data_IF_609405643373
#
_entry.id   IF_609405643373
#
_cell.length_a   1.000
_cell.length_b   1.000
_cell.length_c   1.000
_cell.angle_alpha   90.00
_cell.angle_beta   90.00
_cell.angle_gamma   90.00
#
_symmetry.space_group_name_H-M   'P 1'
#
loop_
_entity.id
_entity.type
_entity.pdbx_description
1 polymer ?
#
# COMPACT_ATOMS: atom_id res chain seq x y z
N UNK A 1 14.11 -2.72 26.80
CA UNK A 1 15.91 -2.68 26.28
C UNK A 1 15.59 -2.09 24.52
N UNK A 2 15.61 -1.17 24.31
CA UNK A 2 15.08 -0.33 23.26
C UNK A 2 16.41 -0.25 22.18
N UNK A 3 15.43 -0.89 20.71
CA UNK A 3 16.36 -0.35 19.68
C UNK A 3 15.47 1.12 19.40
N UNK A 4 16.67 2.11 18.89
CA UNK A 4 15.95 3.08 18.34
C UNK A 4 15.98 3.10 16.51
N UNK A 5 14.68 3.01 16.84
CA UNK A 5 13.82 3.28 15.32
C UNK A 5 13.23 4.67 15.29
N UNK A 6 13.84 5.97 14.43
CA UNK A 6 13.65 6.90 14.14
C UNK A 6 14.75 8.15 15.22
N UNK A 7 15.13 7.89 14.58
CA UNK A 7 16.63 9.33 14.82
C UNK A 7 17.59 8.95 13.61
N UNK A 8 17.73 8.88 12.22
CA UNK A 8 18.03 9.09 11.08
C UNK A 8 17.78 10.06 10.05
N UNK A 9 18.46 11.35 10.61
CA UNK A 9 18.39 12.19 9.46
C UNK A 9 19.28 11.87 8.03
N UNK A 10 18.95 11.08 7.30
CA UNK A 10 19.68 10.60 6.29
C UNK A 10 19.16 11.02 5.16
N UNK A 11 20.40 11.82 4.92
CA UNK A 11 20.08 12.58 2.89
C UNK A 11 19.53 12.24 1.97
N UNK A 12 18.44 12.17 1.84
CA UNK A 12 17.32 11.80 0.89
C UNK A 12 18.11 11.81 -0.51
N UNK A 13 18.91 10.67 -0.93
CA UNK A 13 19.48 10.37 -2.58
C UNK A 13 18.43 10.43 -3.28
N UNK A 14 17.64 10.87 -3.80
CA UNK A 14 16.69 10.98 -4.97
C UNK A 14 17.35 9.60 -6.09
N UNK A 15 17.42 8.67 -6.12
CA UNK A 15 17.72 7.80 -6.62
C UNK A 15 16.26 7.93 -7.78
N UNK A 16 16.83 8.09 -8.81
CA UNK A 16 15.81 8.00 -10.09
C UNK A 16 15.50 7.00 -10.47
N UNK A 17 14.77 5.78 -10.65
CA UNK A 17 14.62 4.62 -10.88
C UNK A 17 14.79 4.10 -12.34
N UNK A 18 15.66 4.25 -12.87
CA UNK A 18 16.05 3.45 -13.72
C UNK A 18 15.35 2.08 -13.80
N UNK A 19 14.15 1.03 -14.25
CA UNK A 19 13.68 0.24 -14.57
C UNK A 19 14.73 -1.08 -15.34
N UNK A 20 15.61 -1.83 -14.83
CA UNK A 20 16.42 -2.75 -15.33
C UNK A 20 15.17 -3.92 -15.35
N UNK A 21 14.23 -4.24 -16.75
CA UNK A 21 13.38 -5.24 -16.81
C UNK A 21 14.33 -6.57 -16.85
N UNK A 22 14.99 -7.09 -16.21
CA UNK A 22 16.01 -8.42 -16.45
C UNK A 22 14.38 -9.48 -16.42
N UNK A 23 14.13 -10.02 -17.79
CA UNK A 23 13.04 -11.43 -17.30
C UNK A 23 13.92 -12.36 -17.16
N UNK A 24 14.25 -12.55 -15.87
CA UNK A 24 14.42 -13.64 -15.64
C UNK A 24 13.81 -14.34 -14.37
N UNK A 25 13.16 -15.26 -14.58
CA UNK A 25 11.54 -16.30 -14.17
C UNK A 25 11.79 -15.63 -13.25
N UNK A 26 11.46 -15.26 -12.15
CA UNK A 26 11.15 -14.56 -10.56
C UNK A 26 10.98 -16.01 -9.75
N UNK A 27 12.00 -16.60 -9.28
CA UNK A 27 11.79 -17.94 -8.19
C UNK A 27 10.54 -17.58 -7.12
N UNK A 28 9.70 -18.24 -7.47
CA UNK A 28 8.60 -18.11 -6.83
C UNK A 28 8.96 -18.47 -5.18
N UNK A 29 8.76 -17.12 -4.31
CA UNK A 29 9.47 -17.10 -2.97
C UNK A 29 8.19 -17.82 -1.74
N UNK A 30 7.40 -18.60 -2.46
CA UNK A 30 6.32 -19.00 -1.84
C UNK A 30 6.53 -20.27 -1.07
N UNK A 31 7.71 -20.46 -0.50
CA UNK A 31 8.50 -21.72 0.42
C UNK A 31 9.09 -21.39 1.36
N UNK A 32 9.63 -20.28 2.03
CA UNK A 32 10.59 -19.40 3.01
C UNK A 32 9.54 -18.94 3.97
N UNK A 33 8.44 -18.68 3.64
CA UNK A 33 7.16 -17.80 4.93
C UNK A 33 6.01 -18.53 4.27
N UNK A 34 5.50 -18.33 5.47
CA UNK A 34 3.77 -18.25 5.63
C UNK A 34 3.50 -17.67 6.14
N UNK A 35 1.86 -17.35 5.52
CA UNK A 35 0.52 -16.64 6.78
C UNK A 35 0.49 -17.26 7.54
N UNK A 36 0.54 -17.16 8.92
CA UNK A 36 0.54 -17.57 10.23
C UNK A 36 -1.05 -17.46 11.11
N UNK A 37 -1.25 -16.12 10.54
CA UNK A 37 -2.89 -15.89 10.73
C UNK A 37 -3.73 -15.80 9.52
N UNK A 38 -5.10 -15.85 10.13
CA UNK A 38 -5.87 -15.26 9.41
C UNK A 38 -6.85 -14.00 9.38
N UNK A 39 -7.38 -13.95 8.27
CA UNK A 39 -8.21 -12.39 8.51
C UNK A 39 -9.37 -12.33 9.51
N UNK A 40 -9.87 -11.07 10.30
CA UNK A 40 -10.84 -10.88 11.40
C UNK A 40 -11.24 -10.14 10.47
N UNK A 41 -12.87 -11.34 10.50
CA UNK A 41 -13.64 -10.95 9.23
C UNK A 41 -14.62 -10.28 10.08
N UNK A 42 -15.47 -9.32 9.97
CA UNK A 42 -16.45 -8.40 10.19
C UNK A 42 -18.01 -7.82 9.35
N UNK A 43 -18.68 -6.87 9.82
CA UNK A 43 -19.04 -6.26 8.57
C UNK A 43 -18.94 -4.35 8.95
N UNK A 44 -18.97 -3.70 7.59
CA UNK A 44 -18.89 -2.70 7.78
C UNK A 44 -19.54 -1.57 7.54
N UNK A 45 -21.28 -1.98 7.81
CA UNK A 45 -22.22 -1.02 9.00
C UNK A 45 -22.09 -1.47 10.20
N UNK A 46 -20.79 -2.03 10.82
CA UNK A 46 -20.66 -2.22 12.48
C UNK A 46 -20.09 -0.60 12.65
N UNK A 47 -19.55 -0.01 11.73
CA UNK A 47 -18.77 0.96 11.68
C UNK A 47 -17.11 1.01 12.67
N UNK A 48 -16.83 -0.09 12.91
CA UNK A 48 -15.29 -0.77 13.71
C UNK A 48 -14.66 -1.50 12.46
N UNK A 49 -13.57 -0.39 12.10
CA UNK A 49 -12.26 -1.35 11.50
C UNK A 49 -12.09 -2.87 11.55
N UNK A 50 -12.40 -3.54 10.59
CA UNK A 50 -11.88 -5.07 10.10
C UNK A 50 -12.39 -5.18 9.32
N UNK A 51 -11.65 -6.13 9.02
CA UNK A 51 -11.72 -7.10 7.87
C UNK A 51 -12.85 -7.28 7.24
N UNK A 52 -13.15 -6.82 6.15
CA UNK A 52 -14.58 -7.09 5.22
C UNK A 52 -14.29 -6.56 3.79
N UNK A 53 -15.14 -7.46 3.06
CA UNK A 53 -15.52 -6.95 1.12
C UNK A 53 -17.29 -7.04 1.21
N UNK A 54 -17.09 -5.87 0.91
CA UNK A 54 -18.80 -5.70 0.61
C UNK A 54 -18.87 -5.27 -1.04
N UNK A 55 -18.87 -6.23 -1.91
CA UNK A 55 -19.31 -6.14 -3.08
C UNK A 55 -18.22 -6.24 -3.77
N UNK A 56 -16.95 -6.51 -3.50
CA UNK A 56 -15.68 -6.06 -4.25
C UNK A 56 -15.63 -7.98 -4.99
N UNK A 57 -15.61 -7.97 -6.44
CA UNK A 57 -15.43 -9.49 -7.22
C UNK A 57 -13.91 -9.88 -6.80
N UNK A 58 -14.50 -11.59 -7.28
CA UNK A 58 -12.79 -12.25 -7.03
C UNK A 58 -11.82 -11.68 -7.63
N UNK A 59 -10.84 -11.82 -7.02
CA UNK A 59 -9.73 -11.18 -8.11
C UNK A 59 -9.64 -11.02 -9.21
N UNK A 60 -9.88 -12.35 -10.03
CA UNK A 60 -9.57 -13.03 -11.76
C UNK A 60 -10.69 -11.96 -12.15
N UNK A 61 -11.97 -11.45 -11.58
CA UNK A 61 -12.62 -10.63 -12.69
C UNK A 61 -11.89 -9.34 -12.83
N UNK A 62 -11.22 -8.61 -12.19
CA UNK A 62 -10.43 -7.51 -12.17
C UNK A 62 -9.64 -8.05 -13.43
N UNK A 63 -9.45 -6.95 -14.71
CA UNK A 63 -8.37 -7.00 -15.74
C UNK A 63 -7.42 -5.45 -15.50
N UNK A 64 -7.49 -5.16 -14.62
CA UNK A 64 -6.85 -3.52 -13.89
C UNK A 64 -6.58 -3.68 -12.80
N UNK A 65 -5.74 -3.17 -12.28
CA UNK A 65 -5.42 -2.59 -10.55
C UNK A 65 -4.65 -1.68 -11.06
N UNK A 66 -5.58 -0.18 -10.01
CA UNK A 66 -4.61 0.76 -10.28
C UNK A 66 -4.51 1.23 -8.22
N UNK A 67 -3.07 1.01 -8.46
CA UNK A 67 -2.76 1.28 -7.05
C UNK A 67 -1.60 3.04 -6.83
N UNK A 68 -2.00 2.80 -5.69
CA UNK A 68 -2.04 4.36 -5.05
C UNK A 68 -1.18 4.04 -3.92
N UNK A 69 -0.12 4.36 -3.31
CA UNK A 69 0.73 4.90 -2.03
C UNK A 69 1.93 5.23 -2.07
N UNK A 70 2.95 4.53 -1.18
CA UNK A 70 3.58 4.79 -0.61
C UNK A 70 5.25 4.44 -1.17
N UNK A 71 6.24 4.24 -0.36
CA UNK A 71 7.23 3.88 -0.77
C UNK A 71 7.35 2.22 -1.43
N UNK A 72 6.71 1.44 -0.02
CA UNK A 72 6.75 0.06 0.47
C UNK A 72 5.89 -0.59 -1.03
N UNK A 73 4.91 0.25 -1.52
CA UNK A 73 4.38 -0.43 -3.03
C UNK A 73 5.01 0.06 -3.86
N UNK A 74 5.57 0.62 -4.28
CA UNK A 74 6.26 1.35 -5.43
C UNK A 74 7.21 -0.05 -6.29
N UNK A 75 6.83 0.42 -7.75
CA UNK A 75 8.05 -1.18 -8.33
C UNK A 75 9.46 -1.15 -8.11
N UNK A 76 9.95 -0.22 -7.30
CA UNK A 76 11.41 -0.12 -7.11
C UNK A 76 12.22 -1.16 -6.49
N UNK A 77 12.43 -2.10 -7.54
CA UNK A 77 13.03 -3.29 -6.57
C UNK A 77 14.37 -3.28 -6.74
N UNK A 78 15.25 -3.67 -5.66
CA UNK A 78 16.69 -4.35 -5.83
C UNK A 78 17.39 -5.01 -5.05
N UNK A 79 18.11 -6.11 -5.69
CA UNK A 79 18.24 -7.18 -5.21
C UNK A 79 20.02 -6.96 -4.19
N UNK A 80 20.67 -6.12 -4.94
CA UNK A 80 21.69 -5.50 -4.07
C UNK A 80 21.35 -4.68 -3.32
N UNK A 81 20.81 -3.73 -2.84
CA UNK A 81 20.71 -2.81 -2.03
C UNK A 81 19.83 -1.63 -2.88
N UNK A 82 19.47 -0.35 -2.04
CA UNK A 82 18.95 0.56 -2.81
C UNK A 82 17.52 0.73 -3.40
N UNK A 83 16.63 0.13 -3.63
CA UNK A 83 15.17 -0.33 -3.72
C UNK A 83 14.51 -0.40 -2.41
N UNK A 84 13.32 -0.48 -2.88
CA UNK A 84 12.25 -0.38 -1.87
C UNK A 84 12.13 -1.81 -0.88
N UNK A 85 12.68 -2.89 -2.02
CA UNK A 85 11.90 -4.05 -1.45
C UNK A 85 13.57 -4.66 -2.83
N UNK A 86 13.21 -6.50 -2.22
CA UNK A 86 14.21 -7.56 -2.76
C UNK A 86 13.57 -8.18 -4.27
N UNK A 87 12.37 -7.49 -4.37
CA UNK A 87 11.33 -8.71 -4.91
C UNK A 87 10.06 -7.92 -5.46
N UNK A 88 9.53 -8.93 -6.03
CA UNK A 88 7.57 -8.02 -6.13
C UNK A 88 7.14 -7.78 -4.67
N UNK A 89 6.87 -6.44 -5.25
CA UNK A 89 5.77 -5.98 -3.81
C UNK A 89 4.56 -6.22 -3.90
N UNK A 90 3.62 -6.34 -2.70
CA UNK A 90 2.39 -7.30 -2.30
C UNK A 90 1.33 -7.18 -3.56
N UNK A 91 1.16 -5.55 -4.07
CA UNK A 91 0.09 -5.35 -4.94
C UNK A 91 0.50 -5.68 -6.15
N UNK A 92 1.93 -6.03 -6.88
CA UNK A 92 2.20 -6.78 -7.54
C UNK A 92 1.96 -8.14 -7.47
N UNK A 93 2.20 -8.81 -6.88
CA UNK A 93 1.62 -10.20 -6.24
C UNK A 93 0.16 -10.02 -6.55
N UNK A 94 -0.78 -9.29 -5.91
CA UNK A 94 -1.77 -9.10 -6.10
C UNK A 94 -2.38 -9.02 -7.87
N UNK A 95 -1.58 -8.42 -8.37
CA UNK A 95 -2.08 -8.19 -9.56
C UNK A 95 -1.83 -9.18 -10.42
N UNK A 96 -0.72 -10.20 -10.64
CA UNK A 96 -0.38 -11.35 -10.71
C UNK A 96 -1.22 -12.00 -10.60
N UNK A 97 -1.14 -12.73 -9.36
CA UNK A 97 -3.06 -13.29 -8.54
C UNK A 97 -4.26 -13.18 -9.62
N UNK A 98 -4.29 -11.74 -10.11
CA UNK A 98 -5.87 -11.88 -10.77
C UNK A 98 -5.64 -11.84 -12.44
N UNK A 99 -4.05 -12.12 -12.70
CA UNK A 99 -3.81 -11.81 -14.22
C UNK A 99 -4.92 -10.76 -14.90
N UNK A 100 -4.07 -9.83 -13.72
CA UNK A 100 -4.48 -8.09 -14.13
C UNK A 100 -3.34 -6.99 -14.70
N UNK A 101 -3.68 -6.45 -15.78
CA UNK A 101 -2.75 -5.05 -15.72
C UNK A 101 -2.26 -4.45 -14.37
N UNK A 102 -1.08 -4.01 -13.84
CA UNK A 102 -0.86 -2.78 -13.03
C UNK A 102 -0.56 -1.70 -13.27
N UNK A 103 -1.41 -0.51 -13.01
CA UNK A 103 -1.20 0.77 -13.41
C UNK A 103 -0.34 1.31 -11.63
N UNK A 104 0.65 1.45 -11.40
CA UNK A 104 1.55 1.89 -9.77
C UNK A 104 1.38 3.14 -10.21
N UNK A 105 0.89 4.07 -9.48
CA UNK A 105 1.38 5.54 -9.02
C UNK A 105 1.72 5.50 -7.64
N UNK A 106 2.33 4.30 -6.85
CA UNK A 106 2.56 4.54 -5.53
C UNK A 106 4.27 5.20 -6.20
N UNK A 107 4.60 6.21 -4.87
CA UNK A 107 5.94 6.90 -5.09
C UNK A 107 6.81 6.89 -3.99
N UNK A 108 8.11 6.88 -3.58
CA UNK A 108 8.87 6.91 -2.41
C UNK A 108 8.08 8.55 -1.49
N UNK A 109 7.99 8.30 -0.07
CA UNK A 109 7.92 9.13 0.50
C UNK A 109 6.37 10.19 0.26
N UNK A 110 5.85 9.10 -0.67
CA UNK A 110 4.29 9.69 -0.35
C UNK A 110 3.96 9.88 0.90
N UNK A 111 3.03 10.89 1.17
CA UNK A 111 2.11 11.12 2.08
C UNK A 111 0.50 11.29 0.95
N UNK A 112 -0.43 11.21 2.11
CA UNK A 112 -1.86 12.15 1.13
C UNK A 112 -1.54 13.35 0.63
N UNK A 113 -1.42 13.93 1.49
CA UNK A 113 -1.60 15.75 1.23
C UNK A 113 0.04 16.13 1.96
N UNK A 114 0.24 16.66 1.11
CA UNK A 114 2.12 17.31 1.53
C UNK A 114 1.96 18.69 2.20
N UNK A 115 0.72 19.44 1.82
CA UNK A 115 0.21 20.60 2.05
C UNK A 115 0.08 20.19 3.95
N UNK A 116 -0.24 19.17 4.00
CA UNK A 116 -0.82 18.99 5.88
C UNK A 116 0.96 18.73 6.48
N UNK A 117 2.11 19.09 5.82
CA UNK A 117 3.17 18.76 6.04
C UNK A 117 3.94 19.90 5.84
N UNK A 118 3.81 21.37 5.85
CA UNK A 118 4.73 22.31 5.24
C UNK A 118 5.82 22.60 5.98
N UNK A 119 5.92 21.98 6.85
CA UNK A 119 7.54 22.09 7.84
C UNK A 119 8.29 20.68 8.29
N UNK A 120 8.38 19.92 6.96
CA UNK A 120 8.99 18.87 6.74
C UNK A 120 9.74 18.69 5.53
N UNK A 121 10.69 19.03 5.69
CA UNK A 121 11.73 19.44 3.88
C UNK A 121 11.20 18.74 2.68
N UNK A 122 11.62 17.00 3.94
CA UNK A 122 11.57 15.71 2.53
C UNK A 122 10.40 15.55 2.12
N UNK A 123 8.81 15.69 2.79
CA UNK A 123 8.08 15.99 2.45
C UNK A 123 7.24 16.68 1.40
N UNK A 124 8.15 17.63 1.51
CA UNK A 124 7.85 19.09 0.61
C UNK A 124 8.56 18.93 -0.68
N UNK A 125 9.87 18.07 -0.79
CA UNK A 125 10.23 17.85 -1.79
C UNK A 125 9.78 16.74 -2.50
N UNK A 126 9.22 15.93 -1.86
CA UNK A 126 8.10 14.51 -2.71
C UNK A 126 6.69 15.19 -3.10
N UNK A 127 6.36 16.46 -2.76
CA UNK A 127 4.85 17.05 -2.56
C UNK A 127 4.07 16.94 -3.74
N UNK A 128 5.21 16.38 -5.35
CA UNK A 128 4.57 16.36 -6.46
C UNK A 128 4.07 14.75 -6.89
N UNK A 129 4.64 14.21 -5.74
CA UNK A 129 4.14 12.68 -5.61
C UNK A 129 2.99 11.92 -4.31
N UNK A 130 2.33 12.87 -3.83
CA UNK A 130 1.58 12.74 -3.02
C UNK A 130 0.24 12.09 -3.51
N UNK A 131 -0.61 11.73 -2.86
CA UNK A 131 -1.90 11.20 -2.61
C UNK A 131 -2.35 12.31 -4.08
N UNK A 132 -2.84 13.49 -3.17
CA UNK A 132 -3.56 14.41 -3.82
C UNK A 132 -2.89 14.53 -5.03
N UNK A 133 -1.95 14.73 -5.78
CA UNK A 133 -1.23 14.76 -7.15
C UNK A 133 -1.28 13.72 -8.10
N UNK A 134 -0.40 12.56 -7.37
CA UNK A 134 -1.17 11.31 -8.03
C UNK A 134 -2.59 11.71 -8.52
N UNK A 135 -3.28 11.94 -7.88
CA UNK A 135 -4.88 11.69 -7.81
C UNK A 135 -5.26 12.43 -8.94
N UNK A 136 -4.54 13.98 -9.15
CA UNK A 136 -4.62 15.37 -10.65
C UNK A 136 -4.14 13.86 -11.62
N UNK A 137 -2.50 13.52 -11.65
CA UNK A 137 -2.02 12.86 -12.73
C UNK A 137 -2.87 11.83 -13.38
N UNK A 138 -3.54 11.08 -12.70
CA UNK A 138 -4.51 10.45 -13.22
C UNK A 138 -5.70 10.78 -13.64
N UNK A 139 -6.16 11.88 -13.45
CA UNK A 139 -7.24 12.75 -13.87
C UNK A 139 -6.83 13.43 -15.30
N UNK A 140 -5.83 13.67 -15.03
CA UNK A 140 -4.99 14.50 -16.49
C UNK A 140 -4.70 13.67 -17.26
N UNK A 141 -3.87 12.28 -17.24
CA UNK A 141 -4.12 11.28 -18.40
C UNK A 141 -4.89 10.92 -18.90
N UNK A 142 -5.50 10.78 -18.31
CA UNK A 142 -7.35 10.14 -19.05
C UNK A 142 -7.79 11.67 -19.72
N UNK A 143 -7.11 12.66 -19.56
CA UNK A 143 -7.99 14.24 -20.57
C UNK A 143 -7.14 14.49 -21.72
N UNK A 144 -6.12 14.43 -21.34
CA UNK A 144 -5.18 15.08 -22.14
C UNK A 144 -4.40 13.73 -23.15
N UNK A 145 -4.57 13.59 -24.50
CA UNK A 145 -3.41 13.19 -25.64
C UNK A 145 -4.45 12.46 -27.06
N UNK A 146 -3.65 13.76 -27.77
CA UNK A 146 -3.41 13.43 -29.07
C UNK A 146 -1.81 12.81 -29.46
N UNK A 147 -1.55 11.62 -29.62
CA UNK A 147 -0.11 11.69 -29.83
C UNK A 147 1.03 12.35 -29.82
N UNK A 148 2.19 12.52 -29.03
CA UNK A 148 3.73 12.46 -29.71
C UNK A 148 4.62 12.71 -28.43
N UNK A 149 5.08 11.61 -27.22
CA UNK A 149 6.37 11.68 -26.79
C UNK A 149 6.69 9.95 -26.77
N UNK A 150 7.89 9.59 -27.00
CA UNK A 150 8.35 8.06 -27.24
C UNK A 150 8.46 7.71 -25.43
N UNK A 151 8.19 6.76 -25.24
CA UNK A 151 8.68 5.18 -24.89
C UNK A 151 8.96 5.35 -23.34
N UNK A 152 7.97 5.57 -22.40
CA UNK A 152 7.91 4.27 -21.13
C UNK A 152 7.07 3.82 -21.22
N UNK A 153 6.81 1.98 -21.26
CA UNK A 153 5.69 1.35 -21.72
C UNK A 153 4.05 1.42 -21.23
N UNK A 154 3.68 2.45 -21.42
CA UNK A 154 2.25 2.81 -21.20
C UNK A 154 1.73 1.77 -22.26
N UNK A 155 1.25 1.05 -22.49
CA UNK A 155 -0.08 0.85 -23.82
C UNK A 155 -0.94 1.63 -23.20
N UNK A 156 -1.13 2.88 -24.66
CA UNK A 156 -2.30 3.36 -25.22
C UNK A 156 -3.66 3.68 -23.92
N UNK A 157 -3.84 5.05 -23.60
CA UNK A 157 -5.32 5.53 -23.76
C UNK A 157 -6.36 4.78 -23.89
N UNK A 158 -6.27 3.63 -22.49
CA UNK A 158 -7.57 3.21 -22.32
C UNK A 158 -8.62 3.88 -21.22
N UNK A 159 -9.89 4.29 -21.43
CA UNK A 159 -10.86 4.51 -20.41
C UNK A 159 -10.74 3.23 -19.69
N UNK A 160 -10.63 3.35 -18.65
CA UNK A 160 -10.51 2.09 -17.03
C UNK A 160 -12.34 1.79 -17.32
N UNK A 161 -12.44 0.23 -17.40
CA UNK A 161 -13.79 -0.22 -17.67
C UNK A 161 -13.94 -0.07 -15.78
N UNK A 162 -14.85 0.42 -15.02
CA UNK A 162 -15.66 1.16 -13.78
C UNK A 162 -15.62 -1.23 -12.98
N UNK A 163 -16.41 -1.89 -14.21
CA UNK A 163 -16.72 -2.68 -13.57
C UNK A 163 -15.23 -3.81 -13.49
N UNK A 164 -14.58 -3.21 -14.46
CA UNK A 164 -13.20 -4.78 -14.32
C UNK A 164 -11.96 -3.74 -13.60
N UNK A 165 -11.88 -2.66 -13.00
CA UNK A 165 -10.99 -1.80 -12.59
C UNK A 165 -11.06 -1.98 -11.09
N UNK A 166 -10.21 -2.41 -10.55
CA UNK A 166 -9.83 -2.21 -8.66
C UNK A 166 -9.06 -1.04 -8.85
N UNK A 167 -9.45 -0.55 -7.28
CA UNK A 167 -8.01 0.85 -7.31
C UNK A 167 -8.29 0.36 -5.64
N UNK A 168 -7.02 0.50 -5.77
CA UNK A 168 -5.94 -0.08 -4.28
C UNK A 168 -5.47 0.88 -3.75
N UNK A 169 -5.44 1.49 -2.46
CA UNK A 169 -5.39 2.91 -2.10
C UNK A 169 -4.30 1.98 -0.64
N UNK A 170 -3.39 2.50 -0.46
CA UNK A 170 -2.19 2.24 0.84
C UNK A 170 -1.61 3.20 1.14
N UNK A 171 -1.76 3.97 1.89
CA UNK A 171 -1.23 5.05 3.03
C UNK A 171 -1.44 5.40 4.63
N UNK A 172 -0.84 5.73 4.65
CA UNK A 172 -1.07 6.47 6.26
C UNK A 172 0.33 6.08 6.95
N UNK A 173 1.13 5.12 6.52
CA UNK A 173 2.29 4.80 7.41
C UNK A 173 3.56 5.91 7.64
N UNK A 174 3.87 6.98 6.27
CA UNK A 174 4.40 8.46 6.45
C UNK A 174 3.72 9.20 7.27
N UNK A 175 3.03 9.11 6.98
CA UNK A 175 1.57 10.63 7.51
C UNK A 175 1.93 10.14 9.13
N UNK A 176 1.65 9.07 9.53
CA UNK A 176 1.39 8.63 11.20
C UNK A 176 2.80 8.32 11.95
N UNK A 177 3.97 8.26 10.84
CA UNK A 177 5.24 8.51 11.05
C UNK A 177 5.88 9.78 11.72
N UNK A 178 5.27 10.78 10.81
CA UNK A 178 5.55 12.23 10.61
C UNK A 178 4.59 12.71 11.97
N UNK A 179 3.09 12.49 12.02
CA UNK A 179 2.78 13.02 12.99
C UNK A 179 2.78 12.60 14.44
N UNK A 180 4.02 11.16 14.77
CA UNK A 180 4.33 11.45 15.69
C UNK A 180 5.38 11.86 16.33
N UNK A 181 6.20 12.06 15.08
CA UNK A 181 7.73 12.34 14.96
C UNK A 181 7.37 14.32 15.61
N UNK A 182 6.18 15.25 15.36
CA UNK A 182 5.79 16.09 15.14
C UNK A 182 5.03 16.60 16.31
N UNK A 183 4.39 15.23 17.18
CA UNK A 183 3.70 15.69 18.13
C UNK A 183 1.99 16.11 17.55
N UNK A 184 1.85 15.84 16.20
CA UNK A 184 0.66 16.69 15.56
C UNK A 184 -0.35 15.34 15.93
N UNK A 185 -1.58 16.03 16.17
CA UNK A 185 -3.05 15.57 16.03
C UNK A 185 -4.02 14.99 14.96
N UNK A 186 -3.47 15.31 13.89
CA UNK A 186 -4.33 15.71 12.44
C UNK A 186 -4.29 14.37 11.57
N UNK A 187 -4.59 13.41 12.04
CA UNK A 187 -4.58 11.92 11.49
C UNK A 187 -5.99 12.52 10.69
N UNK A 188 -7.36 13.24 11.37
CA UNK A 188 -8.55 12.93 10.83
C UNK A 188 -8.64 14.31 9.47
N UNK A 189 -7.80 15.87 9.44
CA UNK A 189 -7.28 15.88 7.90
C UNK A 189 -7.09 15.15 6.96
N UNK A 190 -5.96 14.43 7.43
CA UNK A 190 -5.19 13.68 5.93
C UNK A 190 -6.54 12.47 6.04
N UNK A 191 -6.85 11.76 6.94
CA UNK A 191 -8.26 11.21 6.19
C UNK A 191 -9.59 11.67 5.03
N UNK A 192 -9.19 12.95 5.75
CA UNK A 192 -10.42 13.63 4.83
C UNK A 192 -9.75 14.26 3.90
N UNK A 193 -8.56 14.66 3.09
CA UNK A 193 -7.98 14.85 2.11
C UNK A 193 -8.03 13.90 1.22
N UNK A 194 -7.66 12.43 1.64
CA UNK A 194 -7.69 11.37 1.18
C UNK A 194 -9.22 11.20 0.55
N UNK A 195 -10.50 11.42 1.38
CA UNK A 195 -11.62 10.92 1.18
C UNK A 195 -12.15 11.99 -0.30
N UNK A 196 -11.71 13.26 0.09
CA UNK A 196 -11.91 14.26 -0.77
C UNK A 196 -11.27 13.85 -2.35
N UNK A 197 -10.15 13.78 -2.43
CA UNK A 197 -9.63 13.33 -3.45
C UNK A 197 -10.19 12.09 -4.31
N UNK A 198 -10.30 11.22 -3.59
CA UNK A 198 -11.06 9.87 -4.05
C UNK A 198 -12.40 10.36 -4.34
N UNK A 199 -13.11 11.17 -3.70
CA UNK A 199 -14.52 11.32 -4.12
C UNK A 199 -14.14 12.23 -5.69
N UNK A 200 -13.25 12.84 -6.11
CA UNK A 200 -12.43 13.75 -7.37
C UNK A 200 -12.01 12.54 -8.59
N UNK A 201 -11.65 11.67 -7.91
CA UNK A 201 -11.25 10.72 -8.89
C UNK A 201 -12.23 10.00 -9.14
N UNK A 202 -13.57 9.69 -8.43
CA UNK A 202 -15.12 8.70 -8.99
C UNK A 202 -15.48 10.43 -10.26
N UNK A 203 -15.32 11.55 -9.52
CA UNK A 203 -16.37 12.42 -10.44
C UNK A 203 -15.88 13.18 -11.85
N UNK A 204 -14.44 12.33 -12.00
CA UNK A 204 -13.73 13.25 -13.47
C UNK A 204 -14.11 12.09 -14.67
N UNK A 205 -15.92 11.00 -14.38
CA UNK A 205 -16.48 10.32 -15.80
C UNK A 205 -15.84 9.99 -16.37
N UNK A 206 -14.25 9.65 -16.39
CA UNK A 206 -13.25 8.41 -17.22
C UNK A 206 -12.45 7.72 -16.25
N UNK A 207 -12.45 7.78 -15.20
CA UNK A 207 -12.29 7.06 -14.23
C UNK A 207 -13.41 6.06 -13.29
N UNK A 208 -14.50 6.55 -13.33
CA UNK A 208 -15.69 6.24 -12.65
C UNK A 208 -15.34 5.36 -11.65
N UNK A 209 -15.42 4.85 -10.27
CA UNK A 209 -14.05 4.70 -8.91
C UNK A 209 -15.59 3.82 -8.54
N UNK A 210 -15.54 2.57 -8.66
CA UNK A 210 -16.42 1.08 -8.06
C UNK A 210 -16.19 0.27 -7.95
N UNK A 211 -14.99 0.06 -7.69
CA UNK A 211 -14.23 -1.42 -7.21
C UNK A 211 -13.13 -0.22 -6.18
N UNK A 212 -13.09 -0.14 -5.02
CA UNK A 212 -12.08 0.30 -3.61
C UNK A 212 -11.55 -0.50 -2.83
N UNK A 213 -10.52 -1.10 -2.64
CA UNK A 213 -9.60 -1.53 -2.06
C UNK A 213 -8.86 -0.27 -0.97
N UNK A 214 -9.29 -0.34 0.00
CA UNK A 214 -8.22 0.19 1.23
C UNK A 214 -7.49 -1.08 2.11
N UNK A 215 -6.19 -0.77 2.26
CA UNK A 215 -5.17 -1.30 2.95
C UNK A 215 -4.49 -0.67 3.81
N UNK A 216 -4.71 -1.28 5.18
CA UNK A 216 -3.83 -0.26 6.26
C UNK A 216 -3.30 -0.90 7.02
N UNK A 217 -2.17 0.06 6.90
CA UNK A 217 -1.34 -0.55 8.22
C UNK A 217 0.02 1.01 8.41
N UNK A 218 -1.18 1.92 9.15
CA UNK A 218 -0.40 3.10 9.12
C UNK A 218 0.84 2.73 10.29
N UNK A 219 0.65 1.60 11.65
CA UNK A 219 2.20 1.63 12.21
C UNK A 219 2.51 0.50 11.89
N UNK A 220 2.66 0.14 11.36
CA UNK A 220 3.05 -1.49 11.11
C UNK A 220 3.08 -2.33 12.05
N UNK A 221 1.85 -2.79 12.58
CA UNK A 221 1.53 -3.14 13.44
C UNK A 221 1.37 -3.05 14.94
N UNK A 222 1.72 -1.63 14.98
CA UNK A 222 1.84 -0.63 16.33
C UNK A 222 0.52 -0.05 16.38
N UNK A 223 -0.01 0.21 17.35
CA UNK A 223 -1.69 0.45 17.28
C UNK A 223 -1.70 2.00 18.18
N UNK A 224 -2.28 3.35 17.69
CA UNK A 224 -2.23 4.07 18.95
C UNK A 224 -3.93 4.77 18.51
N UNK A 225 -4.45 5.95 19.77
CA UNK A 225 -5.59 6.42 19.19
C UNK A 225 -5.35 7.13 18.13
N UNK A 226 -4.16 8.35 17.81
CA UNK A 226 -4.02 8.71 16.44
C UNK A 226 -4.03 7.81 15.54
N UNK A 227 -3.17 6.88 15.37
CA UNK A 227 -3.63 5.98 13.93
C UNK A 227 -4.97 5.54 13.91
N UNK A 228 -5.42 4.83 15.21
CA UNK A 228 -6.96 4.14 14.75
C UNK A 228 -7.60 5.16 14.71
N UNK A 229 -7.79 6.17 15.28
CA UNK A 229 -8.72 7.33 14.55
C UNK A 229 -8.56 8.01 13.03
N UNK A 230 -7.11 7.98 12.23
CA UNK A 230 -7.73 7.41 10.80
C UNK A 230 -8.17 6.63 10.36
N UNK A 231 -7.69 5.55 10.38
CA UNK A 231 -8.36 4.14 10.45
C UNK A 231 -10.17 4.11 10.44
N UNK A 232 -10.70 4.54 11.56
CA UNK A 232 -11.74 4.79 11.76
C UNK A 232 -12.62 5.80 10.88
N UNK A 233 -11.36 7.00 10.50
CA UNK A 233 -12.25 8.10 9.55
C UNK A 233 -12.34 7.56 8.25
N UNK A 234 -11.56 6.69 7.51
CA UNK A 234 -11.10 5.51 6.19
C UNK A 234 -12.37 4.69 6.37
N UNK A 235 -12.60 3.96 7.01
CA UNK A 235 -13.21 2.53 7.41
C UNK A 235 -14.62 3.53 7.28
N UNK A 236 -15.33 4.73 7.97
CA UNK A 236 -16.54 5.01 7.90
C UNK A 236 -17.12 6.06 7.08
N UNK A 237 -15.24 6.28 6.32
CA UNK A 237 -15.51 7.09 4.78
C UNK A 237 -16.15 5.56 3.78
N UNK A 238 -15.47 4.89 3.33
CA UNK A 238 -15.95 4.13 2.88
C UNK A 238 -17.09 2.94 2.96
N UNK A 239 -17.68 2.78 4.09
CA UNK A 239 -19.32 2.84 4.57
C UNK A 239 -19.75 3.66 3.63
N UNK A 240 -19.98 5.42 3.81
CA UNK A 240 -20.42 6.36 3.23
C UNK A 240 -20.35 6.48 1.49
N UNK A 241 -19.13 5.76 1.04
CA UNK A 241 -19.04 5.99 -0.35
C UNK A 241 -19.82 4.19 -1.04
N UNK A 242 -20.18 3.43 0.11
CA UNK A 242 -21.04 2.15 -0.08
C UNK A 242 -22.28 2.46 -0.80
N UNK A 243 -22.85 3.12 0.48
CA UNK A 243 -24.37 3.22 0.66
C UNK A 243 -24.55 4.49 -0.58
N UNK A 244 -23.84 5.74 -0.86
CA UNK A 244 -24.28 7.21 -1.58
C UNK A 244 -23.44 6.72 -2.67
N UNK A 245 -22.32 6.22 -3.18
CA UNK A 245 -21.56 6.28 -4.09
C UNK A 245 -21.71 4.90 -4.75
N UNK A 246 -22.60 4.15 -4.28
CA UNK A 246 -22.46 2.22 -4.95
C UNK A 246 -21.08 1.81 -5.29
N UNK A 247 -20.43 1.94 -3.85
CA UNK A 247 -18.71 1.49 -3.85
C UNK A 247 -19.22 0.18 -3.79
N UNK A 248 -18.24 -0.55 -4.68
CA UNK A 248 -17.70 -2.06 -3.90
C UNK A 248 -16.93 -1.63 -3.35
N UNK A 249 -16.28 -2.24 -1.95
CA UNK A 249 -15.76 -1.57 -1.03
C UNK A 249 -14.95 -3.03 0.07
N UNK A 250 -13.88 -2.84 -0.47
CA UNK A 250 -12.83 -3.77 0.42
C UNK A 250 -11.95 -3.07 1.54
N UNK A 251 -11.98 -3.53 2.63
CA UNK A 251 -10.81 -2.67 3.69
C UNK A 251 -10.59 -4.06 4.08
N UNK A 252 -9.04 -3.74 4.70
CA UNK A 252 -8.30 -4.78 5.18
C UNK A 252 -6.88 -4.04 5.83
N UNK A 253 -6.76 -5.05 7.04
CA UNK A 253 -5.65 -4.17 7.86
C UNK A 253 -4.68 -5.39 7.91
N UNK A 254 -3.36 -5.03 7.94
CA UNK A 254 -2.26 -5.48 7.85
C UNK A 254 -1.89 -5.46 9.16
N UNK A 255 -2.68 -4.84 10.25
CA UNK A 255 -1.99 -4.99 11.61
C UNK A 255 -2.01 -6.40 12.12
N UNK A 256 -2.86 -7.24 12.12
CA UNK A 256 -2.91 -8.55 12.48
C UNK A 256 -1.52 -9.43 11.91
N UNK A 257 -1.07 -8.76 10.72
CA UNK A 257 0.27 -9.45 10.49
C UNK A 257 1.54 -9.17 11.00
N UNK A 258 1.37 -7.93 10.76
CA UNK A 258 2.14 -7.10 11.84
C UNK A 258 2.64 -7.65 12.91
N UNK A 259 1.29 -7.10 14.12
CA UNK A 259 1.24 -7.63 15.16
C UNK A 259 1.71 -9.32 15.08
N UNK A 260 1.43 -10.44 14.48
CA UNK A 260 1.23 -12.01 14.74
C UNK A 260 3.13 -12.48 14.38
N UNK A 261 3.75 -11.12 13.70
CA UNK A 261 5.24 -11.17 13.49
C UNK A 261 5.98 -10.91 14.90
N UNK A 262 5.71 -9.35 14.67
CA UNK A 262 6.54 -8.60 15.58
C UNK A 262 6.28 -8.66 17.28
N UNK A 263 5.14 -8.72 17.41
CA UNK A 263 4.62 -8.12 18.93
C UNK A 263 3.94 -8.80 20.12
N UNK A 264 3.00 -10.21 19.10
CA UNK A 264 2.30 -10.80 19.65
C UNK A 264 2.05 -12.66 19.02
N UNK A 265 1.26 -13.46 19.43
CA UNK A 265 1.28 -14.45 18.69
C UNK A 265 0.45 -14.52 17.33
N UNK A 266 0.93 -15.56 16.56
CA UNK A 266 1.91 -16.78 16.79
C UNK A 266 3.54 -16.85 16.82
N UNK A 267 4.09 -15.19 16.76
CA UNK A 267 4.90 -14.67 16.94
C UNK A 267 5.79 -15.07 15.37
N UNK A 268 7.35 -14.47 14.61
CA UNK A 268 7.77 -14.55 13.72
C UNK A 268 8.25 -15.86 13.17
N UNK A 269 8.23 -16.91 14.46
CA UNK A 269 8.89 -18.38 13.64
C UNK A 269 7.70 -18.66 13.06
N UNK A 270 6.20 -18.67 13.78
CA UNK A 270 5.23 -19.68 13.06
C UNK A 270 5.13 -19.55 11.51
N UNK A 271 5.84 -17.65 11.16
CA UNK A 271 5.66 -17.60 9.98
C UNK A 271 6.75 -18.25 9.50
N UNK A 272 8.05 -18.72 9.54
CA UNK A 272 9.13 -19.06 8.79
C UNK A 272 10.07 -18.08 9.33
N UNK A 273 9.84 -17.08 10.00
CA UNK A 273 10.94 -16.27 9.53
C UNK A 273 11.96 -16.57 10.79
N UNK A 274 13.76 -16.20 10.72
CA UNK A 274 14.99 -16.66 11.27
C UNK A 274 15.42 -14.96 11.73
N UNK A 275 14.91 -13.68 11.29
CA UNK A 275 15.15 -12.63 11.64
C UNK A 275 14.03 -11.76 11.26
N UNK A 276 13.22 -11.07 12.36
CA UNK A 276 12.96 -10.12 12.65
C UNK A 276 13.21 -8.32 13.46
N UNK A 277 14.66 -8.63 13.73
CA UNK A 277 15.26 -7.67 14.70
C UNK A 277 16.52 -6.26 13.82
N UNK A 278 16.54 -6.89 12.66
CA UNK A 278 17.22 -5.99 11.59
C UNK A 278 16.81 -5.95 10.32
N UNK A 279 17.27 -4.78 9.78
CA UNK A 279 17.40 -4.45 8.45
C UNK A 279 17.93 -5.58 7.32
N UNK A 280 17.92 -6.20 6.25
CA UNK A 280 18.45 -7.22 5.69
C UNK A 280 19.67 -6.25 4.81
N UNK A 281 19.32 -5.05 4.64
CA UNK A 281 20.09 -4.12 4.13
C UNK A 281 20.73 -3.19 5.48
N UNK A 282 22.02 -2.83 5.37
CA UNK A 282 22.59 -2.06 5.81
C UNK A 282 23.95 -1.70 5.78
N UNK A 283 23.97 -0.15 5.05
CA UNK A 283 24.65 0.13 4.14
C UNK A 283 24.87 -0.35 2.80
N UNK A 284 25.96 -0.85 2.33
CA UNK A 284 26.67 -1.68 1.48
C UNK A 284 26.42 -3.19 1.77
N UNK A 285 26.18 -3.61 2.67
CA UNK A 285 26.00 -5.02 2.72
C UNK A 285 24.30 -5.62 2.91
N UNK A 286 24.29 -6.76 2.38
CA UNK A 286 23.22 -7.10 2.51
C UNK A 286 22.70 -8.88 3.13
N UNK A 287 22.04 -8.93 3.59
CA UNK A 287 21.91 -10.20 4.74
C UNK A 287 22.04 -11.37 3.71
N UNK A 288 22.20 -12.72 4.57
CA UNK A 288 22.45 -13.86 3.94
C UNK A 288 21.61 -14.89 3.15
N UNK A 289 19.85 -14.64 4.18
CA UNK A 289 19.23 -15.01 3.57
C UNK A 289 17.86 -14.39 3.98
N UNK A 290 17.67 -12.86 3.26
CA UNK A 290 16.38 -12.43 3.02
C UNK A 290 15.42 -13.22 2.53
N UNK A 291 14.87 -14.65 2.58
CA UNK A 291 13.95 -14.96 1.64
C UNK A 291 13.25 -15.21 3.64
N UNK A 292 14.16 -15.63 4.33
CA UNK A 292 13.65 -16.08 6.13
C UNK A 292 13.70 -14.20 6.86
N UNK A 293 14.15 -13.26 6.23
CA UNK A 293 13.86 -11.85 6.74
C UNK A 293 12.85 -11.07 6.88
N UNK A 294 12.40 -10.36 7.49
CA UNK A 294 11.26 -10.06 7.69
C UNK A 294 11.21 -8.19 7.25
N UNK A 295 12.34 -7.19 7.50
CA UNK A 295 12.71 -6.12 6.52
C UNK A 295 13.90 -6.37 5.77
N UNK A 296 13.68 -5.53 4.45
CA UNK A 296 14.85 -5.05 3.57
C UNK A 296 15.47 -4.30 4.02
N UNK A 297 14.79 -3.08 4.27
CA UNK A 297 15.69 -1.20 4.92
C UNK A 297 14.11 -1.05 5.99
N UNK A 298 14.75 -0.22 6.55
CA UNK A 298 13.71 0.35 7.63
C UNK A 298 12.44 1.24 7.11
N UNK A 299 11.43 0.40 7.58
CA UNK A 299 10.25 0.48 7.18
C UNK A 299 9.71 0.17 5.83
N UNK A 300 10.42 -1.29 5.30
CA UNK A 300 10.47 -1.27 3.81
C UNK A 300 10.54 -3.20 4.08
N UNK A 301 9.34 -4.17 3.65
CA UNK A 301 9.27 -4.95 3.82
C UNK A 301 10.46 -5.52 2.66
N UNK A 302 10.63 -7.07 3.03
CA UNK A 302 11.57 -8.04 2.22
C UNK A 302 10.51 -8.81 1.28
N UNK A 303 10.95 -9.40 -0.11
CA UNK A 303 9.82 -9.89 -0.98
C UNK A 303 8.77 -10.81 -0.06
N UNK A 304 9.30 -11.80 0.46
CA UNK A 304 9.54 -12.76 1.54
C UNK A 304 7.86 -12.07 2.28
N UNK A 305 8.17 -11.12 2.63
CA UNK A 305 6.89 -10.57 3.80
C UNK A 305 5.95 -9.89 2.70
N UNK A 306 5.98 -9.22 1.54
CA UNK A 306 5.14 -9.06 0.68
C UNK A 306 4.48 -9.71 0.32
N UNK A 307 5.24 -11.17 0.06
CA UNK A 307 4.29 -12.04 -0.30
C UNK A 307 3.19 -12.78 0.66
N UNK A 308 3.01 -12.77 2.06
CA UNK A 308 2.30 -13.02 3.01
C UNK A 308 1.45 -11.71 3.35
N UNK A 309 1.85 -10.72 2.77
CA UNK A 309 1.05 -9.71 3.05
C UNK A 309 -0.38 -9.98 1.69
N UNK A 310 0.23 -9.80 0.52
CA UNK A 310 -0.62 -10.23 -0.75
C UNK A 310 -1.88 -11.62 -0.02
N UNK A 311 -0.75 -12.81 0.49
CA UNK A 311 -1.81 -13.91 0.52
C UNK A 311 -2.76 -13.44 1.45
N UNK A 312 -2.75 -12.61 2.63
CA UNK A 312 -3.33 -11.89 3.75
C UNK A 312 -4.85 -11.03 2.90
N UNK A 313 -4.01 -10.13 2.09
CA UNK A 313 -5.37 -9.55 1.07
C UNK A 313 -6.21 -10.71 0.46
N UNK A 314 -5.89 -11.42 -0.05
CA UNK A 314 -6.37 -12.21 -1.23
C UNK A 314 -7.65 -12.99 -0.21
N UNK A 315 -6.71 -13.81 1.18
CA UNK A 315 -7.84 -14.17 2.03
C UNK A 315 -8.52 -12.98 2.93
N UNK A 316 -8.92 -11.96 3.06
CA UNK A 316 -9.64 -11.09 3.22
C UNK A 316 -10.41 -10.84 2.45
N UNK A 317 -10.69 -10.87 1.15
CA UNK A 317 -11.44 -10.30 -0.14
C UNK A 317 -12.11 -12.24 -0.39
N UNK A 318 -11.50 -12.76 0.16
CA UNK A 318 -12.40 -13.92 -0.14
C UNK A 318 -12.96 -14.73 0.85
N UNK A 319 -12.65 -14.65 2.54
CA UNK A 319 -13.31 -15.01 3.16
C UNK A 319 -13.79 -13.97 4.01
N UNK A 320 -13.57 -12.47 3.79
CA UNK A 320 -14.49 -11.58 4.77
C UNK A 320 -15.64 -10.96 3.87
N UNK A 321 -16.88 -11.96 2.88
CA UNK A 321 -17.31 -11.74 2.28
C UNK A 321 -18.41 -11.35 3.00
N UNK A 322 -18.96 -9.96 3.33
CA UNK A 322 -20.77 -9.47 3.93
C UNK A 322 -21.40 -10.47 2.94
N UNK A 323 -22.31 -10.84 3.61
CA UNK A 323 -23.44 -11.18 2.93
C UNK A 323 -24.34 -9.90 3.16
N UNK A 324 -25.02 -9.11 2.09
CA UNK A 324 -25.50 -8.14 2.34
C UNK A 324 -27.23 -8.11 2.31
#
# INVERSE_FOLDING_TARGET
>A
MFPQLFNSRTALISVSCAALAAAAGIPQTRGAVQLAVSPQCGALAAGVPVDVNVGLAPLSSYKTIVAFGGESISSCHSYTGGGATNGPTWVELLASSANAQLINYAATGSVVDATLWPHVPAIQAASGQDYVNQGVSTRSRVRTAPQIRPARTLESTKTLDPASTLYVMFYGIEDYAEAVATGSTDMSNIAGSWLYTTLELEGSGSTLMRNVLFVDNYGLGKTSALGDTFKQYVFTALGSGHRLNKWNVGFVSLDRVWAGVLYGAPGYKAFGYTDVSGNCVQGNATCADPAHTFMWSAGNPTAATHAIMAEYVEKALTQCVSQT
#
